data_IF_039017018844
#
_entry.id   IF_039017018844
#
_cell.length_a   1.000
_cell.length_b   1.000
_cell.length_c   1.000
_cell.angle_alpha   90.00
_cell.angle_beta   90.00
_cell.angle_gamma   90.00
#
_symmetry.space_group_name_H-M   'P 1'
#
loop_
_entity.id
_entity.type
_entity.pdbx_description
1 polymer ?
#
# COMPACT_ATOMS: atom_id res chain seq x y z
N UNK A 1 9.28 4.37 -28.57
CA UNK A 1 7.85 4.71 -28.63
C UNK A 1 7.25 3.45 -27.41
N UNK A 2 7.05 3.27 -26.94
CA UNK A 2 7.00 2.28 -26.32
C UNK A 2 6.96 1.55 -24.42
N UNK A 3 7.43 2.45 -23.53
CA UNK A 3 7.59 2.40 -22.12
C UNK A 3 6.75 3.17 -21.50
N UNK A 4 6.35 3.97 -21.64
CA UNK A 4 5.35 5.21 -21.03
C UNK A 4 4.01 4.31 -20.22
N UNK A 5 3.28 3.13 -21.00
CA UNK A 5 2.32 2.44 -20.37
C UNK A 5 2.83 1.69 -19.47
N UNK A 6 3.35 1.26 -19.25
CA UNK A 6 3.21 0.18 -17.76
C UNK A 6 3.81 0.52 -16.50
N UNK A 7 4.08 1.92 -16.48
CA UNK A 7 3.90 2.55 -15.04
C UNK A 7 2.89 2.89 -14.58
N UNK A 8 2.05 3.66 -15.61
CA UNK A 8 0.58 4.42 -15.72
C UNK A 8 -0.25 3.61 -14.47
N UNK A 9 0.20 2.24 -14.43
CA UNK A 9 -0.90 1.20 -13.61
C UNK A 9 -0.78 1.46 -11.98
N UNK A 10 -0.13 2.04 -11.86
CA UNK A 10 -0.17 2.43 -9.50
C UNK A 10 -1.07 3.26 -9.52
N UNK A 11 -2.04 4.02 -10.16
CA UNK A 11 -3.07 4.82 -9.48
C UNK A 11 -4.22 4.08 -9.24
N UNK A 12 -4.49 4.39 -7.75
CA UNK A 12 -5.50 3.37 -6.85
C UNK A 12 -5.42 3.03 -5.71
N UNK A 13 -6.61 2.04 -5.43
CA UNK A 13 -6.26 1.23 -4.22
C UNK A 13 -5.80 0.03 -4.72
N UNK A 14 -4.85 -0.12 -3.44
CA UNK A 14 -4.24 -1.28 -2.95
C UNK A 14 -4.21 -2.18 -2.00
N UNK A 15 -4.57 -3.04 -1.42
CA UNK A 15 -4.59 -3.72 -0.45
C UNK A 15 -3.40 -4.89 -0.38
N UNK A 16 -3.09 -4.84 1.19
CA UNK A 16 -1.77 -5.55 1.18
C UNK A 16 -1.75 -6.10 2.11
N UNK A 17 -0.23 -6.78 2.79
CA UNK A 17 -0.14 -7.82 4.00
C UNK A 17 1.16 -7.40 4.60
N UNK A 18 2.03 -7.07 5.20
CA UNK A 18 3.48 -7.14 5.78
C UNK A 18 3.53 -7.94 6.96
N UNK A 19 5.06 -8.34 7.21
CA UNK A 19 5.23 -9.91 7.75
C UNK A 19 6.34 -8.65 8.38
N UNK A 20 6.58 -9.10 9.84
CA UNK A 20 7.98 -8.98 10.65
C UNK A 20 8.41 -10.17 10.65
N UNK A 21 10.17 -9.99 10.25
CA UNK A 21 11.07 -10.88 10.28
C UNK A 21 11.46 -11.98 11.50
N UNK A 22 11.50 -10.96 12.40
CA UNK A 22 11.85 -11.61 13.73
C UNK A 22 10.72 -12.43 14.39
N UNK A 23 9.04 -12.09 13.75
CA UNK A 23 8.01 -12.86 14.47
C UNK A 23 7.09 -14.29 13.58
N UNK A 24 7.19 -13.70 12.44
CA UNK A 24 6.67 -14.46 11.37
C UNK A 24 5.30 -15.20 11.72
N UNK A 25 4.39 -14.91 12.28
CA UNK A 25 3.43 -15.85 13.07
C UNK A 25 1.99 -14.73 12.58
N UNK A 26 1.60 -13.41 12.27
CA UNK A 26 0.64 -13.15 11.52
C UNK A 26 0.90 -11.66 10.91
N UNK A 27 0.47 -11.96 9.74
CA UNK A 27 0.34 -11.02 8.72
C UNK A 27 -0.26 -9.66 8.86
N UNK A 28 -0.03 -8.57 8.47
CA UNK A 28 -0.68 -6.98 9.29
C UNK A 28 -1.51 -6.68 7.80
N UNK A 29 -2.89 -7.08 7.53
CA UNK A 29 -3.59 -6.57 6.80
C UNK A 29 -3.59 -5.26 6.92
N UNK A 30 -3.17 -3.86 5.24
CA UNK A 30 -3.68 -2.98 5.79
C UNK A 30 -4.13 -2.24 3.61
N UNK A 31 -4.46 -1.18 3.90
CA UNK A 31 -4.79 -0.51 2.77
C UNK A 31 -3.91 0.45 2.22
N UNK A 32 -3.77 0.63 0.66
CA UNK A 32 -3.23 1.57 0.70
C UNK A 32 -3.77 2.35 -1.14
N UNK A 33 -3.60 4.05 -1.12
CA UNK A 33 -3.80 4.83 -2.22
C UNK A 33 -2.53 5.25 -2.83
N UNK A 34 -2.62 5.12 -3.76
CA UNK A 34 -1.40 5.42 -4.43
C UNK A 34 -1.65 6.39 -5.61
N UNK A 35 -0.51 7.21 -5.96
CA UNK A 35 -0.79 8.05 -7.34
C UNK A 35 0.85 8.19 -7.77
N UNK A 36 0.94 7.91 -9.15
CA UNK A 36 2.23 8.34 -10.16
C UNK A 36 2.26 9.46 -11.25
N UNK A 37 3.15 10.18 -10.82
CA UNK A 37 3.20 11.07 -11.71
C UNK A 37 4.64 11.86 -11.94
N UNK A 38 5.07 11.55 -13.16
CA UNK A 38 6.75 11.47 -14.12
C UNK A 38 7.61 11.12 -13.02
N UNK A 39 7.29 9.40 -12.83
CA UNK A 39 7.95 8.84 -11.78
C UNK A 39 8.23 8.82 -10.78
N UNK A 40 7.28 10.08 -10.00
CA UNK A 40 7.38 10.15 -8.56
C UNK A 40 5.81 9.69 -7.93
N UNK A 41 6.00 8.94 -6.80
CA UNK A 41 4.84 8.55 -6.10
C UNK A 41 4.12 9.21 -4.71
N UNK A 42 3.15 9.25 -5.44
CA UNK A 42 2.67 10.01 -3.18
C UNK A 42 1.32 9.04 -3.21
N UNK A 43 0.98 8.94 -1.79
CA UNK A 43 0.00 8.28 -1.40
C UNK A 43 -0.36 8.34 -0.04
N UNK A 44 -1.31 7.42 0.77
CA UNK A 44 -1.46 7.25 2.13
C UNK A 44 -1.86 5.86 2.40
N UNK A 45 -1.64 5.30 3.36
CA UNK A 45 -2.07 4.26 3.57
C UNK A 45 -2.87 4.36 5.23
N UNK A 46 -3.07 3.00 5.29
CA UNK A 46 -4.32 2.87 6.64
C UNK A 46 -4.07 1.33 7.04
N UNK A 47 -3.85 0.88 8.26
CA UNK A 47 -3.36 0.23 9.26
C UNK A 47 -3.48 -0.12 10.45
N UNK A 48 -4.41 -1.65 11.09
CA UNK A 48 -4.25 -1.26 12.43
C UNK A 48 -2.98 -1.36 13.32
N UNK A 49 -2.92 -0.78 14.65
CA UNK A 49 -1.89 -0.45 15.49
C UNK A 49 -1.40 -1.50 15.77
N UNK A 50 -0.22 -2.01 15.68
CA UNK A 50 0.10 -2.96 16.31
C UNK A 50 1.25 -2.75 17.28
N UNK A 51 1.71 -1.41 17.36
CA UNK A 51 3.02 -1.53 18.58
C UNK A 51 2.85 -0.35 19.17
N UNK A 52 1.74 0.98 18.96
CA UNK A 52 1.70 2.29 19.95
C UNK A 52 0.46 2.05 20.73
N UNK A 53 0.73 2.37 21.74
CA UNK A 53 -0.63 2.34 22.90
C UNK A 53 -1.61 2.07 22.36
N UNK A 54 -2.40 1.88 23.45
CA UNK A 54 -3.68 2.00 23.17
C UNK A 54 -5.04 3.00 22.70
N UNK A 55 -4.38 3.79 22.81
CA UNK A 55 -5.29 5.36 22.19
C UNK A 55 -5.73 5.49 20.75
N UNK A 56 -4.91 4.17 19.88
CA UNK A 56 -5.14 4.61 18.12
C UNK A 56 -5.91 3.41 17.68
N UNK A 57 -7.00 2.67 17.03
CA UNK A 57 -7.09 1.10 16.56
C UNK A 57 -6.69 1.50 15.27
N UNK A 58 -6.18 2.48 14.61
CA UNK A 58 -5.49 2.32 13.35
C UNK A 58 -4.37 3.23 13.50
N UNK A 59 -3.41 3.39 12.38
CA UNK A 59 -2.20 4.27 11.98
C UNK A 59 -2.69 4.72 10.73
N UNK A 60 -2.59 5.64 9.91
CA UNK A 60 -2.47 6.46 9.15
C UNK A 60 -1.05 6.87 8.76
N UNK A 61 -0.41 7.09 7.64
CA UNK A 61 0.63 7.14 7.20
C UNK A 61 0.37 7.86 5.76
N UNK A 62 1.49 8.33 5.64
CA UNK A 62 1.64 9.71 4.02
C UNK A 62 2.92 8.37 3.61
N UNK A 63 2.67 8.39 2.12
CA UNK A 63 3.92 7.27 1.34
C UNK A 63 4.54 8.75 0.23
N UNK A 64 5.72 8.50 -0.06
CA UNK A 64 6.43 9.36 -0.97
C UNK A 64 7.35 8.65 -1.57
N UNK A 65 7.54 8.73 -3.07
CA UNK A 65 8.90 7.64 -3.44
C UNK A 65 8.61 7.99 -5.45
N UNK A 66 9.38 7.06 -5.65
CA UNK A 66 9.61 6.78 -7.01
C UNK A 66 9.94 5.76 -7.52
N UNK A 67 9.46 5.09 -9.00
CA UNK A 67 9.88 4.13 -9.40
C UNK A 67 10.64 4.55 -10.61
N UNK A 68 11.54 3.60 -10.97
CA UNK A 68 12.30 3.43 -12.15
C UNK A 68 12.47 1.59 -12.27
N UNK A 69 12.22 1.54 -13.91
CA UNK A 69 11.41 0.66 -14.52
C UNK A 69 10.26 -0.43 -13.68
N UNK A 70 10.47 -1.58 -13.09
CA UNK A 70 9.63 -2.19 -12.16
C UNK A 70 10.57 -2.07 -10.54
N UNK A 71 11.54 -1.32 -10.04
CA UNK A 71 11.50 -1.04 -8.93
C UNK A 71 10.65 0.07 -8.13
N UNK A 72 10.62 -0.11 -7.02
CA UNK A 72 9.61 1.22 -6.58
C UNK A 72 10.39 1.47 -4.97
N UNK A 73 10.53 2.31 -4.74
CA UNK A 73 10.80 2.74 -3.47
C UNK A 73 9.57 3.88 -2.83
N UNK A 74 9.72 3.79 -1.26
CA UNK A 74 8.66 4.26 -0.74
C UNK A 74 9.05 4.84 0.78
N UNK A 75 9.14 5.99 1.04
CA UNK A 75 9.25 6.43 2.41
C UNK A 75 7.76 6.44 2.82
N UNK A 76 7.46 5.87 4.11
CA UNK A 76 6.18 5.99 4.94
C UNK A 76 6.59 6.75 6.27
N UNK A 77 5.35 7.98 6.38
CA UNK A 77 5.44 8.56 7.62
C UNK A 77 4.49 8.81 8.11
N UNK A 78 4.14 8.02 9.48
CA UNK A 78 3.18 8.41 10.40
C UNK A 78 2.67 9.52 10.47
N UNK A 79 1.01 9.64 10.84
CA UNK A 79 0.43 10.91 11.17
C UNK A 79 0.28 10.96 12.53
N UNK A 80 0.52 11.99 13.57
CA UNK A 80 -0.04 12.44 14.44
C UNK A 80 0.78 11.59 15.96
N UNK A 81 1.96 10.53 15.62
CA UNK A 81 3.09 10.12 16.14
C UNK A 81 4.49 10.07 15.79
N UNK A 82 4.92 10.45 16.61
CA UNK A 82 6.92 10.71 16.12
C UNK A 82 7.36 9.27 16.53
N UNK A 83 7.67 8.68 15.27
CA UNK A 83 7.75 7.74 15.00
C UNK A 83 8.91 7.78 13.72
N UNK A 84 10.29 7.08 13.79
CA UNK A 84 10.81 6.76 12.43
C UNK A 84 10.35 6.57 10.90
N UNK A 85 10.44 7.01 9.81
CA UNK A 85 10.14 7.04 9.08
C UNK A 85 10.45 5.08 8.14
N UNK A 86 9.42 4.62 7.41
CA UNK A 86 9.47 3.24 7.39
C UNK A 86 10.05 3.36 5.68
N UNK A 87 11.19 2.94 5.57
CA UNK A 87 11.65 2.77 3.89
C UNK A 87 11.27 1.36 3.56
N UNK A 88 10.67 1.50 2.30
CA UNK A 88 10.03 0.67 1.63
C UNK A 88 10.59 0.30 -0.08
N UNK A 89 11.55 -1.08 -0.53
CA UNK A 89 12.06 -1.34 -1.50
C UNK A 89 11.32 -2.63 -1.69
N UNK A 90 10.69 -2.43 -2.99
CA UNK A 90 10.02 -3.51 -4.03
C UNK A 90 10.42 -3.36 -5.48
N UNK A 91 9.79 -4.29 -6.09
CA UNK A 91 9.44 -4.59 -7.38
C UNK A 91 7.79 -4.70 -7.54
N UNK A 92 7.32 -3.75 -8.79
CA UNK A 92 6.42 -3.87 -9.45
C UNK A 92 5.96 -5.55 -10.38
N UNK A 93 5.29 -5.87 -10.08
CA UNK A 93 5.01 -7.15 -10.84
C UNK A 93 3.62 -6.94 -11.62
N UNK A 94 3.15 -9.02 -12.26
CA UNK A 94 2.08 -8.97 -13.19
C UNK A 94 1.74 -7.89 -13.41
N UNK A 95 2.23 -7.10 -14.28
CA UNK A 95 1.53 -5.79 -15.16
C UNK A 95 1.36 -4.72 -14.14
N UNK A 96 1.95 -4.31 -13.31
CA UNK A 96 1.56 -3.05 -12.34
C UNK A 96 -0.06 -3.62 -11.32
N UNK A 97 -0.16 -4.93 -11.47
CA UNK A 97 -1.17 -5.34 -10.60
C UNK A 97 -0.71 -6.38 -8.70
N UNK A 98 0.53 -6.35 -8.83
CA UNK A 98 1.13 -6.98 -7.92
C UNK A 98 2.30 -5.67 -7.23
N UNK A 99 2.54 -5.50 -6.07
CA UNK A 99 4.06 -4.92 -5.32
C UNK A 99 4.39 -6.14 -4.31
N UNK A 100 5.66 -6.50 -4.01
CA UNK A 100 6.13 -6.91 -2.99
C UNK A 100 7.59 -6.60 -2.81
N UNK A 101 7.78 -7.11 -1.73
CA UNK A 101 9.17 -6.48 -1.13
C UNK A 101 9.61 -6.33 0.06
N UNK A 102 10.31 -5.48 0.67
CA UNK A 102 11.28 -5.68 2.24
C UNK A 102 10.72 -4.12 2.71
N UNK A 103 10.41 -4.00 4.07
CA UNK A 103 10.71 -2.69 4.87
C UNK A 103 11.43 -3.11 6.14
N UNK A 104 12.19 -2.14 6.29
CA UNK A 104 12.83 -1.40 7.37
C UNK A 104 12.89 -0.29 7.88
N UNK A 105 13.57 0.05 9.16
CA UNK A 105 13.47 1.13 10.11
C UNK A 105 14.64 2.03 10.31
N UNK A 106 15.81 2.46 9.23
CA UNK A 106 16.83 3.25 9.87
C UNK A 106 18.29 2.13 9.35
N UNK A 107 18.61 1.68 8.55
CA UNK A 107 19.48 0.87 8.05
C UNK A 107 20.98 0.46 8.55
N UNK A 108 21.58 -0.44 9.00
CA UNK A 108 21.66 -1.57 9.04
C UNK A 108 20.79 -2.47 10.33
N UNK A 109 20.80 -2.09 10.80
CA UNK A 109 20.64 -3.01 12.85
C UNK A 109 19.11 -3.04 12.74
N UNK A 110 18.11 -3.45 12.07
CA UNK A 110 16.40 -3.09 12.54
C UNK A 110 15.84 -3.85 12.67
N UNK A 111 14.52 -3.34 13.21
CA UNK A 111 13.30 -4.48 12.97
C UNK A 111 12.92 -4.51 11.58
N UNK A 112 13.25 -5.68 10.48
CA UNK A 112 12.78 -5.62 9.04
C UNK A 112 11.49 -6.26 8.95
N UNK A 113 11.01 -5.84 7.56
CA UNK A 113 10.23 -7.28 6.92
C UNK A 113 9.84 -7.49 5.58
N UNK A 114 8.70 -7.87 5.30
CA UNK A 114 8.33 -7.92 4.06
C UNK A 114 7.13 -7.38 3.88
N UNK A 115 6.54 -7.32 3.03
CA UNK A 115 5.23 -6.62 2.02
C UNK A 115 4.82 -7.61 0.92
N UNK A 116 3.59 -7.47 0.42
CA UNK A 116 2.82 -7.87 -0.59
C UNK A 116 1.75 -6.70 -1.15
N UNK A 117 1.48 -6.10 -1.68
CA UNK A 117 0.20 -5.72 -2.21
C UNK A 117 0.13 -5.94 -3.18
N UNK A 118 -2.01 -5.78 -3.49
CA UNK A 118 -2.38 -6.04 -4.88
C UNK A 118 -3.58 -4.97 -4.62
N UNK A 119 -3.70 -4.59 -6.52
CA UNK A 119 -4.39 -3.58 -6.74
C UNK A 119 -5.82 -4.22 -6.71
N UNK A 120 -6.48 -2.92 -5.98
CA UNK A 120 -8.02 -3.34 -6.01
C UNK A 120 -8.65 -2.84 -7.31
N UNK A 121 -8.96 -3.98 -8.08
CA UNK A 121 -10.21 -3.98 -9.51
C UNK A 121 -11.14 -3.13 -9.31
N UNK A 122 -11.79 -2.42 -9.74
CA UNK A 122 -13.39 -2.02 -9.60
C UNK A 122 -14.22 -2.76 -9.84
N UNK A 123 -14.08 -3.85 -9.28
CA UNK A 123 -14.97 -4.74 -9.60
C UNK A 123 -16.81 -4.04 -9.61
N UNK A 124 -17.19 -3.30 -10.81
CA UNK A 124 -18.66 -2.89 -10.53
C UNK A 124 -19.34 -3.82 -10.97
N UNK A 125 -20.03 -4.08 -9.44
CA UNK A 125 -21.16 -4.48 -9.57
C UNK A 125 -22.20 -3.92 -8.44
N UNK A 126 -22.63 -2.72 -9.26
CA UNK A 126 -23.71 -2.07 -8.32
C UNK A 126 -24.57 -3.02 -8.82
N UNK A 127 -25.59 -3.56 -7.14
CA UNK A 127 -26.48 -4.31 -7.72
C UNK A 127 -27.61 -3.09 -7.45
N UNK A 128 -27.92 -3.28 -8.70
CA UNK A 128 -29.87 -2.36 -8.87
C UNK A 128 -30.81 -3.39 -8.36
N UNK A 129 -30.69 -2.49 -6.68
CA UNK A 129 -32.32 -2.77 -6.26
C UNK A 129 -33.38 -2.35 -6.97
N UNK A 130 -33.74 -2.61 -7.92
CA UNK A 130 -35.06 -2.70 -8.44
C UNK A 130 -36.45 -3.01 -7.92
N UNK A 131 -36.59 -1.95 -6.95
CA UNK A 131 -37.78 -2.53 -5.94
C UNK A 131 -39.16 -2.45 -7.31
N UNK A 132 -39.86 -3.60 -7.21
CA UNK A 132 -41.23 -3.52 -8.04
C UNK A 132 -42.14 -2.22 -7.22
N UNK A 133 -42.26 -1.37 -8.35
CA UNK A 133 -43.43 -0.67 -8.46
C UNK A 133 -45.04 -1.45 -8.24
N UNK A 134 -45.84 -1.74 -7.14
CA UNK A 134 -46.75 -2.98 -7.10
C UNK A 134 -48.36 -1.81 -8.61
N UNK A 135 -49.32 -2.54 -9.39
CA UNK A 135 -49.89 -2.26 -9.70
C UNK A 135 -51.00 -1.46 -8.95
N UNK A 136 -51.72 -0.57 -9.30
CA UNK A 136 -53.15 0.22 -8.79
C UNK A 136 -54.08 -0.41 -9.66
#
# INVERSE_FOLDING_TARGET
>A
MGIECKSRQLNGVWSGCFYYDETGHEGVTFSVWLSLKNGRVSGSSLEPNTFIGQEKDELDAKLKGHVDGEEIVLLKTYRGIDQEPVYCEGAIRDQGRKISGRWYFDWPNEITGTFEMERKLANARARETVSPIAPR
#
